data_IF_017960932551
#
_entry.id   IF_017960932551
#
_cell.length_a   1.000
_cell.length_b   1.000
_cell.length_c   1.000
_cell.angle_alpha   90.00
_cell.angle_beta   90.00
_cell.angle_gamma   90.00
#
_symmetry.space_group_name_H-M   'P 1'
#
loop_
_entity.id
_entity.type
_entity.pdbx_description
1 polymer ?
#
# COMPACT_ATOMS: atom_id res chain seq x y z
N UNK A 1 -16.73 -7.68 16.06
CA UNK A 1 -16.81 -7.71 14.92
C UNK A 1 -15.63 -7.40 14.44
N UNK A 2 -14.57 -8.00 13.69
CA UNK A 2 -13.04 -7.59 13.93
C UNK A 2 -12.77 -7.11 12.08
N UNK A 3 -11.98 -6.67 11.89
CA UNK A 3 -11.90 -5.97 10.36
C UNK A 3 -10.48 -6.47 10.24
N UNK A 4 -10.15 -7.68 8.98
CA UNK A 4 -8.48 -8.09 8.83
C UNK A 4 -8.51 -8.52 7.55
N UNK A 5 -8.98 -7.08 6.43
CA UNK A 5 -9.17 -7.39 4.88
C UNK A 5 -8.11 -7.22 4.77
N UNK A 6 -6.64 -6.90 5.38
CA UNK A 6 -5.29 -6.79 4.64
C UNK A 6 -5.34 -5.17 3.73
N UNK A 7 -4.19 -4.80 3.04
CA UNK A 7 -4.00 -3.73 2.75
C UNK A 7 -4.85 -2.93 1.14
N UNK A 8 -4.48 -2.17 0.70
CA UNK A 8 -5.04 -1.59 -0.40
C UNK A 8 -3.87 -1.20 -1.40
N UNK A 9 -2.87 -1.89 -1.91
CA UNK A 9 -1.91 -1.83 -3.13
C UNK A 9 -2.48 -2.25 -4.63
N UNK A 10 -3.46 -2.29 -4.27
CA UNK A 10 -4.12 -2.23 -5.46
C UNK A 10 -4.43 -1.33 -6.13
N UNK A 11 -4.27 0.39 -5.34
CA UNK A 11 -4.06 1.72 -5.86
C UNK A 11 -3.14 2.22 -7.16
N UNK A 12 -2.25 0.66 -6.88
CA UNK A 12 -0.77 1.05 -7.75
C UNK A 12 -0.99 -0.41 -9.23
N UNK A 13 -0.55 -0.11 -10.18
CA UNK A 13 -0.68 -1.20 -11.03
C UNK A 13 0.40 -1.90 -10.54
N UNK A 14 1.65 -1.52 -10.77
CA UNK A 14 3.12 -2.61 -9.91
C UNK A 14 2.73 -2.55 -8.50
N UNK A 15 2.10 -3.82 -8.14
CA UNK A 15 2.61 -4.10 -6.91
C UNK A 15 2.50 -5.65 -6.53
N UNK A 16 3.11 -5.92 -5.23
CA UNK A 16 3.11 -7.32 -4.87
C UNK A 16 1.89 -7.89 -4.29
N UNK A 17 1.17 -6.59 -4.62
CA UNK A 17 -0.33 -7.27 -3.66
C UNK A 17 -1.72 -8.30 -4.41
N UNK A 18 -1.83 -9.28 -3.64
CA UNK A 18 -2.91 -10.21 -4.49
C UNK A 18 -4.08 -9.25 -5.12
N UNK A 19 -5.18 -9.75 -6.19
CA UNK A 19 -6.03 -8.86 -6.41
C UNK A 19 -7.29 -8.43 -5.21
N UNK A 20 -7.22 -9.23 -4.28
CA UNK A 20 -8.02 -8.99 -3.32
C UNK A 20 -7.87 -7.59 -2.34
N UNK A 21 -6.52 -7.22 -2.81
CA UNK A 21 -5.93 -6.56 -1.51
C UNK A 21 -6.68 -4.84 -1.98
N UNK A 22 -7.96 -4.48 -1.72
CA UNK A 22 -8.61 -3.64 -2.66
C UNK A 22 -9.16 -2.53 -1.62
N UNK A 23 -8.70 -2.15 -0.47
CA UNK A 23 -9.05 -1.49 0.87
C UNK A 23 -10.53 -1.62 1.75
N UNK A 24 -10.86 -2.47 1.24
CA UNK A 24 -12.16 -2.98 1.47
C UNK A 24 -12.79 -2.13 2.90
N UNK A 25 -12.41 -2.76 3.86
CA UNK A 25 -12.02 -2.76 5.61
C UNK A 25 -11.90 -1.50 6.16
N UNK A 26 -11.10 -0.64 5.17
CA UNK A 26 -10.74 1.08 5.31
C UNK A 26 -11.75 1.48 4.67
N UNK A 27 -12.08 1.65 4.40
CA UNK A 27 -13.63 2.09 3.25
C UNK A 27 -14.72 2.36 3.87
N UNK A 28 -14.80 0.78 4.07
CA UNK A 28 -16.33 0.41 4.92
C UNK A 28 -16.01 1.45 6.42
N UNK A 29 -14.89 1.46 7.20
CA UNK A 29 -14.86 1.74 8.51
C UNK A 29 -15.05 3.40 7.97
N UNK A 30 -14.21 4.27 7.43
CA UNK A 30 -14.30 5.39 6.95
C UNK A 30 -15.43 5.80 6.53
N UNK A 31 -16.48 5.02 5.72
CA UNK A 31 -17.96 4.79 5.27
C UNK A 31 -19.06 5.20 6.70
N UNK A 32 -18.16 4.28 8.10
CA UNK A 32 -18.99 4.29 9.04
C UNK A 32 -18.58 5.82 10.40
N UNK A 33 -17.71 7.01 9.53
CA UNK A 33 -17.64 7.68 10.16
C UNK A 33 -15.93 7.54 11.25
N UNK A 34 -15.37 6.32 11.09
CA UNK A 34 -14.27 5.98 11.80
C UNK A 34 -13.13 6.37 10.91
N UNK A 35 -12.02 7.01 11.69
CA UNK A 35 -10.67 7.50 11.23
C UNK A 35 -9.90 6.70 10.71
N UNK A 36 -9.26 7.31 9.52
CA UNK A 36 -8.20 5.98 8.87
C UNK A 36 -6.44 7.28 9.83
N UNK A 37 -5.66 6.26 10.17
CA UNK A 37 -4.56 6.82 10.73
C UNK A 37 -3.26 6.41 9.48
N UNK A 38 -2.62 7.43 9.63
CA UNK A 38 -1.27 7.50 9.06
C UNK A 38 -1.63 6.74 7.22
N UNK A 39 -2.41 7.45 6.64
CA UNK A 39 -3.05 6.34 5.74
C UNK A 39 -2.18 6.97 4.34
N UNK A 40 -1.35 7.80 4.57
CA UNK A 40 -0.11 8.11 3.29
C UNK A 40 0.95 7.50 3.35
N UNK A 41 1.41 6.69 3.68
CA UNK A 41 2.35 5.25 4.65
C UNK A 41 1.62 4.53 3.32
N UNK A 42 2.56 4.75 2.23
CA UNK A 42 2.51 3.09 1.41
C UNK A 42 4.22 3.07 1.35
N UNK A 43 4.46 1.64 1.66
CA UNK A 43 5.58 1.03 1.34
C UNK A 43 6.13 0.53 0.07
N UNK A 44 6.72 0.98 -0.51
CA UNK A 44 7.66 0.58 -1.68
C UNK A 44 8.49 -0.71 -1.82
N UNK A 45 8.28 -2.27 -2.26
CA UNK A 45 9.99 -2.83 -2.20
C UNK A 45 10.76 -2.86 -3.32
N UNK A 46 11.67 -2.81 -3.22
CA UNK A 46 12.91 -2.23 -4.41
C UNK A 46 12.90 -3.33 -5.48
N UNK A 47 12.29 -4.90 -4.85
CA UNK A 47 12.50 -5.86 -6.24
C UNK A 47 11.69 -6.42 -6.47
N UNK A 48 10.41 -5.77 -7.35
CA UNK A 48 9.57 -6.19 -7.73
C UNK A 48 9.75 -6.20 -9.34
N UNK A 49 9.29 -7.72 -9.68
CA UNK A 49 9.68 -7.81 -11.29
C UNK A 49 8.86 -6.99 -12.36
N UNK A 50 9.82 -6.17 -13.20
CA UNK A 50 8.98 -5.23 -13.98
C UNK A 50 8.58 -6.75 -15.15
N UNK A 51 7.24 -5.91 -16.14
CA UNK A 51 6.51 -5.32 -15.23
C UNK A 51 5.72 -6.07 -14.99
N UNK A 52 5.45 -7.03 -14.43
CA UNK A 52 4.46 -7.34 -13.58
C UNK A 52 3.98 -7.35 -12.11
N UNK A 53 5.20 -6.94 -11.26
CA UNK A 53 5.06 -6.28 -10.15
C UNK A 53 5.46 -7.59 -8.96
N UNK A 54 5.21 -8.48 -10.10
CA UNK A 54 5.70 -10.17 -8.78
C UNK A 54 6.49 -10.13 -7.84
N UNK A 55 6.85 -10.16 -6.39
CA UNK A 55 7.93 -10.00 -5.94
C UNK A 55 9.10 -11.01 -5.87
N UNK A 56 10.21 -10.58 -5.75
CA UNK A 56 11.45 -11.14 -6.05
C UNK A 56 11.80 -10.57 -4.69
N UNK A 57 12.30 -11.91 -4.07
CA UNK A 57 12.15 -12.01 -2.34
C UNK A 57 13.35 -11.28 -2.12
N UNK A 58 13.01 -10.57 -0.72
CA UNK A 58 14.59 -9.55 -0.45
C UNK A 58 15.67 -10.60 -0.40
N UNK A 59 15.13 -11.84 0.17
CA UNK A 59 16.29 -12.96 0.12
C UNK A 59 17.20 -12.96 -0.34
N UNK A 60 16.87 -12.58 -1.77
CA UNK A 60 18.19 -12.21 -3.02
C UNK A 60 19.63 -11.33 -2.94
N UNK A 61 18.74 -10.20 -2.32
CA UNK A 61 19.82 -9.11 -1.89
C UNK A 61 19.83 -9.49 -0.45
N UNK A 62 19.92 -10.44 0.04
CA UNK A 62 20.86 -10.73 1.30
C UNK A 62 21.40 -11.89 0.95
N UNK A 63 21.12 -13.09 0.00
CA UNK A 63 22.10 -13.82 -0.58
C UNK A 63 23.25 -13.33 -1.30
N UNK A 64 23.32 -12.35 -1.47
CA UNK A 64 24.58 -11.55 -2.39
C UNK A 64 24.06 -10.49 -3.91
N UNK A 65 22.81 -10.74 -4.27
CA UNK A 65 22.33 -10.31 -5.41
C UNK A 65 22.78 -8.80 -5.06
N UNK A 66 23.22 -8.52 -6.39
CA UNK A 66 23.98 -6.78 -6.84
C UNK A 66 22.52 -5.84 -7.67
N UNK A 67 22.20 -5.20 -7.58
CA UNK A 67 21.51 -3.71 -8.14
C UNK A 67 22.56 -3.21 -9.08
N UNK A 68 22.16 -3.21 -10.69
CA UNK A 68 22.76 -2.87 -11.59
C UNK A 68 22.22 -1.72 -12.30
N UNK A 69 22.35 -1.00 -12.93
CA UNK A 69 22.05 0.25 -13.72
C UNK A 69 22.22 -0.32 -15.21
N UNK A 70 21.79 0.70 -16.11
CA UNK A 70 21.75 0.65 -17.61
C UNK A 70 23.64 0.40 -18.07
N UNK A 71 24.36 0.66 -17.38
CA UNK A 71 25.68 1.25 -17.47
C UNK A 71 26.51 -0.04 -16.62
N UNK A 72 25.89 -1.63 -16.31
CA UNK A 72 26.32 -2.41 -15.52
C UNK A 72 26.86 -2.37 -14.35
N UNK A 73 26.70 -0.75 -13.70
CA UNK A 73 27.43 -0.13 -12.95
C UNK A 73 27.01 -0.65 -11.14
N UNK A 74 27.19 -1.42 -9.90
CA UNK A 74 26.78 -1.77 -9.12
C UNK A 74 25.99 -0.23 -7.91
N UNK A 75 25.46 0.39 -8.41
CA UNK A 75 25.16 1.96 -8.52
C UNK A 75 25.05 2.07 -6.64
N UNK A 76 24.53 1.30 -5.93
CA UNK A 76 23.90 1.23 -4.56
C UNK A 76 25.36 1.53 -3.82
N UNK A 77 26.70 1.39 -4.37
CA UNK A 77 27.48 1.67 -3.54
C UNK A 77 27.89 2.81 -3.52
N UNK A 78 27.27 3.83 -4.19
CA UNK A 78 27.15 5.55 -4.29
C UNK A 78 26.32 5.71 -3.05
N UNK A 79 25.08 5.12 -2.98
CA UNK A 79 23.62 5.94 -2.56
C UNK A 79 23.86 4.94 -1.13
N UNK A 80 24.77 3.72 -0.49
CA UNK A 80 25.03 3.54 0.60
C UNK A 80 26.41 2.91 0.57
N UNK A 81 27.29 3.25 0.94
CA UNK A 81 28.29 3.23 1.01
C UNK A 81 28.66 1.76 1.29
N UNK A 82 28.35 1.74 2.73
CA UNK A 82 28.31 0.47 3.95
C UNK A 82 27.91 -0.59 3.74
N UNK A 83 25.93 -0.28 3.61
CA UNK A 83 25.23 -1.32 3.72
C UNK A 83 24.83 -2.01 1.54
N UNK A 84 25.42 -0.80 1.08
CA UNK A 84 25.45 -1.05 -0.40
C UNK A 84 23.94 -1.39 -0.61
N UNK A 85 23.32 -3.00 -1.31
CA UNK A 85 22.16 -3.71 -1.69
C UNK A 85 21.41 -4.11 -0.35
N UNK A 86 22.05 -4.13 0.73
CA UNK A 86 21.57 -4.35 1.99
C UNK A 86 20.90 -3.30 2.77
N UNK A 87 20.97 -1.81 2.35
CA UNK A 87 20.54 -0.92 3.07
C UNK A 87 18.54 -0.93 3.14
N UNK A 88 17.92 -0.08 3.72
CA UNK A 88 16.64 -0.27 3.85
C UNK A 88 15.94 0.09 3.12
N UNK A 89 14.91 -0.41 3.08
CA UNK A 89 14.01 -0.95 1.61
C UNK A 89 13.62 0.41 0.88
N UNK A 90 13.16 1.14 2.08
CA UNK A 90 13.48 3.10 1.77
C UNK A 90 14.33 3.61 0.66
N UNK A 91 15.49 3.48 1.33
CA UNK A 91 16.84 3.71 0.53
C UNK A 91 17.27 2.89 -0.20
N UNK A 92 17.14 2.05 -0.66
CA UNK A 92 16.96 0.98 -1.82
C UNK A 92 16.26 1.53 -3.18
N UNK A 93 14.45 1.68 -2.59
CA UNK A 93 13.77 2.08 -3.83
C UNK A 93 13.80 3.42 -4.17
N UNK A 94 14.26 4.33 -3.17
CA UNK A 94 14.73 5.71 -3.70
C UNK A 94 15.74 6.09 -4.81
N UNK A 95 16.73 4.65 -4.31
CA UNK A 95 18.25 5.28 -5.39
C UNK A 95 17.87 4.37 -6.81
N UNK A 96 16.87 2.92 -6.88
CA UNK A 96 16.34 2.37 -7.92
C UNK A 96 15.28 3.49 -8.79
N UNK A 97 15.05 4.59 -8.05
CA UNK A 97 14.33 5.78 -8.60
C UNK A 97 14.81 6.83 -9.12
N UNK A 98 15.70 6.89 -8.73
CA UNK A 98 16.80 7.76 -9.04
C UNK A 98 17.28 7.72 -10.46
N UNK A 99 17.96 6.23 -10.60
CA UNK A 99 18.77 5.89 -11.44
C UNK A 99 17.70 5.63 -12.62
N UNK A 100 16.61 5.16 -12.61
CA UNK A 100 15.78 5.10 -13.53
C UNK A 100 15.52 6.99 -14.20
N UNK A 101 15.20 7.73 -13.19
CA UNK A 101 14.23 9.32 -13.29
C UNK A 101 16.15 9.69 -13.99
N UNK A 102 17.24 9.35 -14.25
CA UNK A 102 18.73 10.15 -13.81
C UNK A 102 18.83 8.89 -16.09
N UNK A 103 17.74 8.50 -16.12
CA UNK A 103 18.19 7.71 -17.33
C UNK A 103 19.29 6.88 -17.33
N UNK A 104 19.88 6.38 -16.55
CA UNK A 104 20.49 5.01 -16.14
C UNK A 104 19.43 3.69 -16.16
N UNK A 105 18.26 4.07 -16.03
CA UNK A 105 17.54 2.54 -16.20
C UNK A 105 17.78 2.01 -17.29
N UNK A 106 17.26 0.72 -16.99
CA UNK A 106 16.54 0.03 -18.42
C UNK A 106 15.00 -0.17 -18.39
N UNK A 107 14.58 0.04 -19.69
CA UNK A 107 13.21 -0.38 -19.61
C UNK A 107 12.78 0.52 -18.44
N UNK A 108 13.08 1.54 -17.93
CA UNK A 108 11.80 2.08 -16.81
C UNK A 108 12.00 0.82 -15.24
N UNK A 109 13.25 0.24 -15.14
CA UNK A 109 13.88 -0.70 -14.55
C UNK A 109 14.89 -0.88 -14.00
N UNK A 110 15.43 -1.40 -12.87
CA UNK A 110 17.23 -1.70 -12.86
C UNK A 110 17.31 -3.04 -12.78
N UNK A 111 18.45 -3.72 -13.18
CA UNK A 111 18.53 -5.01 -12.76
C UNK A 111 19.02 -5.59 -11.68
N UNK A 112 18.52 -6.95 -11.39
CA UNK A 112 18.81 -7.51 -9.74
C UNK A 112 20.29 -9.14 -10.51
N UNK A 113 20.92 -8.82 -10.74
CA UNK A 113 22.11 -10.16 -10.25
C UNK A 113 22.65 -10.56 -9.74
N UNK A 114 22.33 -11.93 -9.87
CA UNK A 114 22.48 -12.89 -9.47
C UNK A 114 23.27 -14.01 -9.89
N UNK A 115 23.91 -13.48 -11.21
CA UNK A 115 24.57 -14.72 -11.87
C UNK A 115 26.21 -15.30 -10.66
N UNK A 116 26.65 -14.22 -10.34
CA UNK A 116 28.01 -14.61 -9.57
C UNK A 116 27.25 -15.64 -8.40
N UNK A 117 26.29 -15.70 -7.89
CA UNK A 117 26.19 -16.60 -6.60
C UNK A 117 26.54 -18.40 -7.45
N UNK A 118 26.61 -18.32 -8.82
CA UNK A 118 26.23 -19.90 -9.23
C UNK A 118 25.25 -20.68 -8.66
N UNK A 119 24.70 -21.24 -10.14
CA UNK A 119 23.91 -22.39 -9.89
C UNK A 119 23.32 -23.34 -8.45
N UNK A 120 24.67 -23.58 -7.96
CA UNK A 120 24.07 -24.70 -7.00
C UNK A 120 22.96 -23.97 -5.94
N UNK A 121 24.18 -22.65 -5.83
CA UNK A 121 23.65 -21.64 -4.26
C UNK A 121 22.06 -21.37 -4.97
N UNK A 122 21.64 -20.74 -6.21
CA UNK A 122 20.29 -20.53 -6.40
C UNK A 122 19.42 -21.31 -6.16
N UNK A 123 19.66 -22.79 -6.91
CA UNK A 123 18.79 -23.66 -7.06
C UNK A 123 18.70 -24.21 -5.32
N UNK A 124 19.72 -24.14 -5.15
CA UNK A 124 19.20 -24.67 -2.97
C UNK A 124 18.61 -23.34 -2.29
N UNK A 125 19.19 -22.23 -2.59
CA UNK A 125 18.47 -21.26 -1.76
C UNK A 125 17.30 -20.39 -2.12
N UNK A 126 17.72 -20.26 -3.43
CA UNK A 126 16.46 -18.97 -4.10
C UNK A 126 15.76 -19.86 -5.21
N UNK A 127 15.16 -21.34 -5.00
CA UNK A 127 14.21 -21.79 -6.07
C UNK A 127 13.25 -21.23 -6.83
N UNK A 128 12.24 -20.46 -5.53
CA UNK A 128 11.07 -20.04 -5.95
C UNK A 128 11.05 -18.80 -6.78
N UNK A 129 12.51 -18.15 -6.08
CA UNK A 129 12.92 -16.56 -7.07
C UNK A 129 13.39 -17.05 -8.71
N UNK A 130 13.88 -18.03 -8.51
CA UNK A 130 14.51 -18.46 -10.14
C UNK A 130 13.24 -18.79 -10.68
N UNK A 131 12.51 -19.51 -10.45
CA UNK A 131 10.98 -20.08 -10.87
C UNK A 131 10.24 -19.04 -11.62
N UNK A 132 9.72 -18.22 -10.31
CA UNK A 132 9.10 -16.71 -11.14
C UNK A 132 9.86 -15.79 -11.98
N UNK A 133 11.23 -16.15 -11.81
CA UNK A 133 11.75 -14.87 -12.64
C UNK A 133 11.63 -16.00 -14.13
N UNK A 134 11.81 -17.49 -14.76
CA UNK A 134 12.08 -17.92 -15.80
C UNK A 134 10.32 -17.85 -16.09
N UNK A 135 9.92 -17.79 -15.76
CA UNK A 135 7.87 -17.97 -15.59
C UNK A 135 7.51 -16.69 -16.10
N UNK A 136 7.76 -15.82 -15.09
CA UNK A 136 6.86 -14.42 -15.61
C UNK A 136 8.46 -13.27 -16.01
N UNK A 137 9.46 -13.48 -16.41
CA UNK A 137 10.42 -12.53 -16.93
C UNK A 137 11.15 -13.22 -17.92
N UNK A 138 10.77 -14.10 -18.31
CA UNK A 138 11.35 -15.52 -19.35
C UNK A 138 13.17 -15.22 -19.09
N UNK A 139 13.54 -15.22 -17.68
CA UNK A 139 14.92 -14.82 -17.21
C UNK A 139 15.41 -16.30 -16.46
N UNK A 140 17.05 -16.67 -16.94
CA UNK A 140 17.23 -17.48 -15.55
C UNK A 140 18.04 -16.77 -14.72
N UNK A 141 18.17 -16.61 -13.81
CA UNK A 141 19.19 -15.73 -12.72
C UNK A 141 19.99 -16.53 -12.61
N UNK A 142 20.54 -17.62 -13.18
CA UNK A 142 21.72 -18.36 -13.48
C UNK A 142 22.61 -17.36 -14.30
N UNK A 143 22.34 -17.14 -15.24
CA UNK A 143 22.69 -16.21 -16.47
C UNK A 143 22.26 -15.44 -16.66
N UNK A 144 21.20 -14.68 -16.61
CA UNK A 144 20.77 -13.21 -16.73
C UNK A 144 20.15 -12.70 -15.86
N UNK A 145 20.41 -11.72 -15.49
CA UNK A 145 20.20 -10.61 -14.36
C UNK A 145 18.11 -10.54 -14.71
N UNK A 146 17.51 -10.70 -13.38
CA UNK A 146 16.23 -9.78 -13.28
C UNK A 146 15.76 -8.79 -13.40
N UNK A 147 15.05 -8.65 -14.30
CA UNK A 147 14.53 -6.75 -14.39
C UNK A 147 13.23 -6.36 -13.05
N UNK A 148 14.26 -5.70 -12.52
CA UNK A 148 13.46 -5.05 -11.27
C UNK A 148 13.16 -3.52 -11.11
N UNK A 149 11.92 -3.13 -10.25
CA UNK A 149 11.70 -1.60 -9.67
C UNK A 149 11.02 -1.55 -8.60
N UNK A 150 10.97 -0.48 -8.17
CA UNK A 150 10.25 -0.41 -6.60
C UNK A 150 8.31 -0.22 -7.17
N UNK A 151 7.86 -1.14 -6.27
CA UNK A 151 6.31 -1.34 -6.46
C UNK A 151 5.91 -1.44 -5.03
N UNK A 152 4.26 -1.22 -4.94
CA UNK A 152 3.81 -1.06 -4.34
C UNK A 152 3.64 -2.51 -3.23
N UNK A 153 3.64 -2.37 -1.57
CA UNK A 153 4.02 -3.80 -1.07
C UNK A 153 3.34 -3.72 0.49
N UNK A 154 3.48 -2.68 1.59
CA UNK A 154 2.98 -3.09 2.12
C UNK A 154 1.79 -1.41 2.50
N UNK A 155 1.00 -1.41 3.57
CA UNK A 155 0.10 -0.13 3.94
C UNK A 155 0.29 0.19 4.97
N UNK A 156 1.06 1.17 5.79
CA UNK A 156 1.13 1.15 7.34
C UNK A 156 -0.11 1.81 7.76
N UNK A 157 -0.85 2.30 7.23
CA UNK A 157 -1.81 3.43 7.37
C UNK A 157 -3.14 2.12 7.57
N UNK A 158 -3.98 2.33 7.99
CA UNK A 158 -5.41 1.83 8.26
C UNK A 158 -6.53 2.22 9.38
N UNK A 159 -6.98 1.54 9.71
CA UNK A 159 -8.42 1.76 10.54
C UNK A 159 -7.29 2.20 11.79
N UNK A 160 -7.57 2.91 12.78
CA UNK A 160 -7.34 3.56 14.10
C UNK A 160 -8.08 2.43 14.78
N UNK A 161 -6.77 1.93 15.72
CA UNK A 161 -7.00 1.30 17.14
C UNK A 161 -6.15 1.48 18.19
N UNK A 162 -6.44 1.07 19.02
CA UNK A 162 -6.08 0.91 20.48
C UNK A 162 -4.61 -0.39 19.98
N UNK A 163 -4.16 -0.62 21.42
CA UNK A 163 -3.44 -1.97 21.67
C UNK A 163 -3.54 -3.55 21.60
N UNK A 164 -5.43 -3.25 21.56
CA UNK A 164 -6.05 -4.79 21.64
C UNK A 164 -6.34 -4.48 20.30
N UNK A 165 -6.70 -3.69 19.34
CA UNK A 165 -7.50 -3.68 17.85
C UNK A 165 -8.75 -2.78 18.34
N UNK A 166 -9.00 -2.26 19.76
CA UNK A 166 -10.56 -1.49 19.66
C UNK A 166 -10.21 -0.77 18.53
N UNK A 167 -11.59 0.02 17.64
CA UNK A 167 -11.41 0.88 17.08
C UNK A 167 -12.58 2.24 18.28
N UNK A 168 -12.76 3.54 17.69
CA UNK A 168 -13.58 4.50 18.36
C UNK A 168 -14.82 3.79 18.52
N UNK A 169 -15.14 2.81 17.33
CA UNK A 169 -16.97 1.93 17.47
C UNK A 169 -16.53 0.98 18.06
N UNK A 170 -17.01 0.85 19.63
CA UNK A 170 -17.30 0.33 20.52
C UNK A 170 -17.78 -1.64 19.76
N UNK A 171 -17.25 -2.18 20.05
CA UNK A 171 -17.56 -4.15 19.58
C UNK A 171 -17.02 -3.87 18.11
N UNK A 172 -16.17 -2.97 17.10
CA UNK A 172 -15.65 -3.20 16.42
C UNK A 172 -13.58 -2.99 16.64
N UNK A 173 -13.43 -4.10 16.15
CA UNK A 173 -11.84 -4.38 15.97
C UNK A 173 -11.24 -4.28 14.75
N UNK A 174 -9.89 -4.02 14.50
CA UNK A 174 -9.11 -3.77 13.26
C UNK A 174 -8.36 -4.56 13.82
N UNK A 175 -7.25 -5.48 12.99
CA UNK A 175 -6.06 -6.26 13.39
C UNK A 175 -5.29 -6.40 11.71
N UNK A 176 -4.21 -6.60 11.70
CA UNK A 176 -2.96 -6.87 10.94
C UNK A 176 -3.27 -5.57 10.11
N UNK A 177 -2.95 -5.89 8.45
CA UNK A 177 -2.69 -4.41 7.45
C UNK A 177 -3.57 -3.52 7.17
N UNK A 178 -4.91 -4.24 7.96
CA UNK A 178 -5.97 -3.15 7.79
C UNK A 178 -6.25 -2.15 8.63
N UNK A 179 -5.43 -2.40 9.33
CA UNK A 179 -5.44 -1.90 10.98
C UNK A 179 -3.97 -0.83 10.99
N UNK A 180 -3.93 -0.06 11.68
CA UNK A 180 -3.10 1.36 11.88
C UNK A 180 -3.10 1.00 13.65
N UNK A 181 -1.84 0.36 13.96
CA UNK A 181 -2.10 0.14 15.56
C UNK A 181 -0.49 1.24 16.31
N UNK A 182 -0.02 2.06 15.19
CA UNK A 182 1.26 2.84 15.08
C UNK A 182 2.66 1.97 15.38
N UNK A 183 2.70 0.31 15.16
CA UNK A 183 3.63 -0.06 15.45
C UNK A 183 5.08 -0.27 13.93
N UNK A 184 4.17 0.66 13.13
CA UNK A 184 5.07 0.59 11.80
C UNK A 184 5.76 1.53 11.53
N UNK A 185 5.08 3.10 11.96
CA UNK A 185 5.21 4.20 11.92
C UNK A 185 5.55 4.24 9.92
N UNK A 186 5.95 5.33 9.52
CA UNK A 186 6.36 6.11 8.14
C UNK A 186 6.75 4.73 7.84
N UNK A 187 7.40 3.39 7.92
CA UNK A 187 8.24 2.66 6.99
C UNK A 187 7.97 1.37 8.18
N UNK A 188 7.77 0.71 7.84
CA UNK A 188 7.55 -1.29 8.09
C UNK A 188 8.78 -1.66 8.08
N UNK A 189 9.13 -2.52 9.18
CA UNK A 189 10.67 -3.49 8.97
C UNK A 189 10.47 -4.82 8.36
N UNK A 190 11.21 -5.58 7.70
CA UNK A 190 11.49 -6.84 7.27
C UNK A 190 10.77 -7.38 7.82
N UNK A 191 9.96 -7.96 8.05
CA UNK A 191 9.46 -9.40 8.87
C UNK A 191 8.62 -9.73 10.06
N UNK A 192 8.23 -7.69 9.87
CA UNK A 192 7.73 -7.36 10.89
C UNK A 192 5.85 -7.73 10.90
N UNK A 193 5.51 -7.36 9.67
CA UNK A 193 4.20 -7.69 9.36
C UNK A 193 3.68 -8.99 9.35
N UNK A 194 4.07 -10.23 9.52
CA UNK A 194 3.96 -11.18 9.86
C UNK A 194 3.04 -11.63 11.02
N UNK A 195 4.36 -10.74 12.10
CA UNK A 195 4.52 -10.58 13.82
C UNK A 195 3.21 -10.00 14.28
N UNK A 196 3.23 -8.71 13.62
CA UNK A 196 2.23 -8.39 13.79
C UNK A 196 0.73 -8.61 13.56
N UNK A 197 0.17 -9.35 12.39
CA UNK A 197 -0.84 -10.19 11.87
C UNK A 197 -0.93 -11.27 13.18
N UNK A 198 -0.43 -12.03 13.39
CA UNK A 198 -0.07 -12.72 15.05
C UNK A 198 -0.36 -12.40 15.57
N UNK A 199 0.23 -11.31 16.84
CA UNK A 199 0.53 -10.35 17.81
C UNK A 199 -1.10 -9.88 18.16
N UNK A 200 -1.41 -9.11 17.08
CA UNK A 200 -2.70 -8.15 16.88
C UNK A 200 -3.86 -9.27 17.00
N UNK A 201 -3.85 -10.18 16.02
CA UNK A 201 -4.69 -10.91 15.77
C UNK A 201 -5.23 -11.48 16.94
N UNK A 202 -4.26 -12.26 17.81
CA UNK A 202 -4.41 -12.70 18.99
C UNK A 202 -4.95 -11.76 20.10
N UNK A 203 -4.80 -10.10 20.13
CA UNK A 203 -5.68 -9.51 20.92
C UNK A 203 -6.55 -8.99 20.26
N UNK A 204 -7.15 -9.03 19.28
CA UNK A 204 -8.19 -8.15 19.00
C UNK A 204 -8.93 -9.57 18.87
N UNK A 205 -8.72 -10.40 18.59
CA UNK A 205 -9.46 -11.82 18.58
C UNK A 205 -9.94 -11.79 19.92
N UNK A 206 -8.84 -12.10 20.95
CA UNK A 206 -9.14 -11.93 22.61
C UNK A 206 -10.39 -11.17 23.44
N UNK A 207 -10.22 -9.81 22.83
CA UNK A 207 -10.75 -8.77 23.51
C UNK A 207 -12.51 -8.72 22.48
N UNK A 208 -12.28 -8.74 21.54
CA UNK A 208 -13.88 -8.97 20.70
C UNK A 208 -14.42 -10.37 21.16
N UNK A 209 -13.48 -11.39 21.61
CA UNK A 209 -14.76 -12.56 22.33
C UNK A 209 -15.13 -12.05 23.79
N UNK A 210 -14.02 -11.83 24.58
CA UNK A 210 -14.57 -11.27 25.58
C UNK A 210 -15.83 -10.01 25.66
N UNK A 211 -15.79 -9.32 24.36
CA UNK A 211 -16.83 -8.03 24.15
C UNK A 211 -18.24 -9.38 23.66
N UNK A 212 -18.10 -9.96 23.12
CA UNK A 212 -19.23 -10.82 22.53
C UNK A 212 -19.95 -11.60 23.48
N UNK A 213 -19.46 -12.36 24.67
CA UNK A 213 -19.88 -12.72 25.50
C UNK A 213 -20.35 -11.89 26.58
N UNK A 214 -19.92 -10.67 26.79
CA UNK A 214 -20.68 -9.68 27.70
C UNK A 214 -21.60 -8.75 26.96
N UNK A 215 -21.95 -9.06 25.73
CA UNK A 215 -23.42 -8.03 24.91
C UNK A 215 -23.53 -9.47 23.73
N UNK A 216 -24.60 -10.29 24.53
CA UNK A 216 -24.95 -11.42 23.12
C UNK A 216 -26.17 -10.68 22.87
N UNK A 217 -26.18 -9.44 22.81
CA UNK A 217 -27.55 -8.63 21.76
C UNK A 217 -27.25 -7.69 21.24
N UNK A 218 -27.56 -7.53 20.26
CA UNK A 218 -26.95 -6.42 19.41
C UNK A 218 -28.37 -6.39 18.04
N UNK A 219 -28.54 -4.51 18.26
CA UNK A 219 -29.73 -4.45 17.41
C UNK A 219 -28.90 -4.04 16.07
N UNK A 220 -29.56 -4.66 15.42
CA UNK A 220 -29.16 -4.37 13.72
C UNK A 220 -30.58 -3.30 13.08
N UNK A 221 -29.89 -1.79 12.39
CA UNK A 221 -31.48 -1.29 12.05
C UNK A 221 -32.37 -2.29 11.00
N UNK A 222 -33.29 -2.38 10.97
CA UNK A 222 -34.31 -3.13 10.01
C UNK A 222 -33.88 -2.17 8.43
N UNK A 223 -33.60 -1.00 8.36
CA UNK A 223 -33.05 -0.82 7.03
C UNK A 223 -31.87 -0.67 6.69
N UNK A 224 -31.00 -1.39 7.22
CA UNK A 224 -29.39 -1.77 6.95
C UNK A 224 -29.50 -2.60 5.74
N UNK A 225 -30.25 -3.43 5.65
CA UNK A 225 -30.21 -4.52 4.57
C UNK A 225 -31.14 -4.01 3.31
N UNK A 226 -32.25 -3.23 3.77
CA UNK A 226 -33.15 -2.70 2.74
C UNK A 226 -32.01 -1.72 2.18
N UNK A 227 -30.94 -0.59 2.64
CA UNK A 227 -30.38 0.34 2.33
C UNK A 227 -29.33 -0.12 1.29
N UNK A 228 -28.73 -1.51 1.83
CA UNK A 228 -27.69 -2.14 1.00
C UNK A 228 -28.06 -2.84 -0.58
N UNK A 229 -29.48 -3.38 -0.30
CA UNK A 229 -30.55 -3.87 -1.76
C UNK A 229 -30.77 -2.55 -2.49
N UNK A 230 -31.14 -1.78 -1.94
CA UNK A 230 -31.73 -0.46 -3.03
C UNK A 230 -30.18 0.11 -3.60
N UNK A 231 -28.60 0.49 -2.96
CA UNK A 231 -27.54 0.44 -2.97
C UNK A 231 -27.12 -0.25 -4.24
N UNK A 232 -27.40 -1.59 -4.46
CA UNK A 232 -26.98 -2.93 -5.23
C UNK A 232 -28.02 -2.48 -6.74
N UNK A 233 -29.00 -2.71 -5.86
CA UNK A 233 -30.12 -2.73 -7.85
C UNK A 233 -29.99 -0.95 -8.10
N UNK A 234 -29.62 0.07 -7.63
CA UNK A 234 -29.16 1.51 -8.29
C UNK A 234 -28.11 1.05 -9.25
N UNK A 235 -26.79 0.35 -8.44
CA UNK A 235 -25.78 0.09 -9.39
C UNK A 235 -26.17 -0.79 -10.85
N UNK A 236 -26.28 -1.85 -10.60
CA UNK A 236 -27.18 -2.98 -11.69
C UNK A 236 -28.23 -2.39 -12.39
N UNK A 237 -28.68 -1.70 -12.27
CA UNK A 237 -30.04 -0.78 -13.34
C UNK A 237 -29.22 0.62 -13.84
N UNK A 238 -28.26 0.72 -13.58
CA UNK A 238 -27.01 1.45 -15.07
C UNK A 238 -26.28 0.83 -15.86
N UNK A 239 -26.87 1.48 -16.94
CA UNK A 239 -27.14 0.61 -18.57
C UNK A 239 -26.20 1.40 -19.32
N UNK A 240 -25.62 2.65 -19.19
CA UNK A 240 -25.10 4.27 -19.86
C UNK A 240 -23.74 4.15 -19.02
N UNK A 241 -22.78 3.96 -19.80
CA UNK A 241 -21.46 4.82 -19.20
C UNK A 241 -20.09 3.67 -19.60
N UNK A 242 -18.67 3.57 -18.56
CA UNK A 242 -18.19 3.10 -18.88
C UNK A 242 -17.66 2.03 -18.10
N UNK A 243 -17.15 1.08 -18.11
CA UNK A 243 -16.37 -0.06 -17.60
C UNK A 243 -15.54 0.09 -16.10
N UNK A 244 -15.51 -0.73 -15.42
CA UNK A 244 -15.13 -0.44 -13.92
C UNK A 244 -13.16 -0.21 -13.91
N UNK A 245 -12.91 -1.63 -15.18
CA UNK A 245 -11.56 -1.95 -15.22
C UNK A 245 -10.78 -0.52 -16.46
N UNK A 246 -11.68 0.33 -16.86
CA UNK A 246 -11.19 1.86 -17.57
C UNK A 246 -10.80 2.87 -16.24
N UNK A 247 -11.58 2.94 -15.11
CA UNK A 247 -11.31 4.14 -13.95
C UNK A 247 -10.19 3.65 -13.61
N UNK A 248 -10.11 1.80 -13.05
CA UNK A 248 -9.12 1.12 -12.37
C UNK A 248 -7.87 1.07 -12.75
N UNK A 249 -7.85 0.88 -14.65
CA UNK A 249 -6.77 1.52 -14.77
C UNK A 249 -5.96 3.12 -15.10
N UNK A 250 -6.92 3.13 -15.46
CA UNK A 250 -6.28 5.11 -14.82
C UNK A 250 -5.76 5.14 -13.75
N UNK A 251 -6.54 4.95 -12.77
CA UNK A 251 -5.99 4.73 -11.46
C UNK A 251 -4.76 4.35 -10.66
N UNK A 252 -4.46 3.16 -11.46
CA UNK A 252 -3.61 2.37 -11.33
C UNK A 252 -2.33 2.44 -11.67
N UNK A 253 -1.87 3.30 -12.41
CA UNK A 253 -1.35 3.74 -13.37
C UNK A 253 -1.01 5.17 -12.93
N UNK A 254 -1.84 6.26 -13.11
CA UNK A 254 -1.62 7.50 -12.25
C UNK A 254 -0.97 7.73 -10.92
N UNK A 255 -1.34 6.56 -9.87
CA UNK A 255 -0.71 6.62 -8.49
C UNK A 255 0.40 6.74 -8.62
N UNK A 256 0.58 5.51 -9.67
CA UNK A 256 2.37 4.85 -9.67
C UNK A 256 3.03 6.07 -9.68
N UNK A 257 2.63 7.02 -11.31
CA UNK A 257 3.28 8.01 -11.30
C UNK A 257 3.38 9.64 -11.01
N UNK A 258 2.42 9.58 -9.86
CA UNK A 258 2.30 10.88 -9.09
C UNK A 258 2.20 10.64 -7.66
N UNK A 259 2.15 9.53 -7.38
CA UNK A 259 2.24 9.30 -6.15
C UNK A 259 2.73 8.08 -5.26
N UNK A 260 4.25 8.21 -5.77
CA UNK A 260 4.96 6.60 -5.98
C UNK A 260 5.83 6.70 -4.80
N UNK A 261 7.24 6.24 -4.95
CA UNK A 261 8.40 6.61 -4.27
C UNK A 261 8.92 7.69 -3.56
N UNK A 262 8.79 8.85 -4.62
CA UNK A 262 8.95 10.24 -4.78
C UNK A 262 7.99 11.05 -4.81
N UNK A 263 7.75 11.87 -3.99
CA UNK A 263 6.53 12.69 -3.90
C UNK A 263 6.37 14.31 -4.26
N UNK A 264 5.91 15.17 -5.10
CA UNK A 264 6.41 16.02 -5.59
C UNK A 264 4.73 16.85 -5.51
N UNK A 265 4.72 18.23 -4.95
CA UNK A 265 3.49 18.66 -5.02
C UNK A 265 3.09 18.94 -5.99
N UNK A 266 3.37 19.42 -7.23
CA UNK A 266 2.88 19.60 -8.63
C UNK A 266 2.15 18.29 -8.79
N UNK A 267 2.76 16.85 -8.50
CA UNK A 267 2.22 15.70 -9.46
C UNK A 267 1.31 15.92 -8.17
N UNK A 268 1.49 15.16 -6.74
CA UNK A 268 0.23 15.55 -6.14
C UNK A 268 -1.23 16.18 -6.32
N UNK A 269 -0.89 17.56 -6.89
CA UNK A 269 -2.55 18.40 -7.04
C UNK A 269 -2.76 17.70 -8.06
N UNK A 270 -1.74 16.99 -9.47
CA UNK A 270 -2.46 16.39 -10.92
C UNK A 270 -2.96 14.81 -10.21
N UNK A 271 -2.56 14.50 -9.07
CA UNK A 271 -3.52 13.25 -9.11
C UNK A 271 -4.17 13.61 -8.29
N UNK A 272 -4.76 14.45 -7.47
CA UNK A 272 -6.11 15.21 -6.70
C UNK A 272 -6.73 15.38 -8.15
N UNK A 273 -6.73 16.63 -8.91
CA UNK A 273 -7.66 16.30 -10.05
C UNK A 273 -8.38 15.59 -10.93
N UNK A 274 -6.81 14.11 -10.69
CA UNK A 274 -7.61 12.70 -11.88
C UNK A 274 -8.77 12.39 -10.73
N UNK A 275 -8.35 12.11 -9.51
CA UNK A 275 -8.89 11.39 -8.61
C UNK A 275 -10.66 11.78 -8.37
N UNK A 276 -10.54 13.10 -8.43
CA UNK A 276 -11.97 13.98 -8.29
C UNK A 276 -12.14 13.62 -9.59
N UNK A 277 -11.83 13.57 -10.71
CA UNK A 277 -12.70 13.24 -11.91
C UNK A 277 -12.99 11.89 -12.09
N UNK A 278 -12.15 10.51 -11.75
CA UNK A 278 -12.33 9.63 -11.41
C UNK A 278 -14.16 9.31 -10.80
N UNK A 279 -13.69 10.06 -9.73
CA UNK A 279 -14.87 9.79 -8.70
C UNK A 279 -15.85 10.53 -8.96
N UNK A 280 -15.93 11.24 -10.09
CA UNK A 280 -17.33 11.58 -10.70
C UNK A 280 -17.72 11.19 -11.85
N UNK A 281 -17.40 10.47 -12.48
CA UNK A 281 -17.27 9.10 -13.10
C UNK A 281 -17.57 7.30 -12.44
N UNK A 282 -17.69 7.94 -11.64
CA UNK A 282 -17.67 6.56 -10.83
C UNK A 282 -19.34 6.27 -11.22
N UNK A 283 -20.35 7.20 -10.68
CA UNK A 283 -21.65 7.19 -10.32
C UNK A 283 -22.32 6.58 -11.76
N UNK A 284 -21.70 6.84 -12.66
CA UNK A 284 -21.88 6.21 -14.64
C UNK A 284 -21.40 5.20 -14.64
N UNK A 285 -20.44 4.36 -13.75
CA UNK A 285 -20.40 3.16 -14.03
C UNK A 285 -21.03 2.19 -14.54
N UNK A 286 -20.71 1.07 -15.42
CA UNK A 286 -22.23 0.12 -15.51
C UNK A 286 -21.04 -1.16 -14.97
N UNK A 287 -22.18 -1.92 -14.26
CA UNK A 287 -22.11 -3.13 -14.60
C UNK A 287 -22.73 -4.33 -15.50
N UNK A 288 -21.91 -5.01 -16.61
CA UNK A 288 -22.17 -5.11 -18.28
C UNK A 288 -23.26 -6.98 -17.87
N UNK A 289 -22.28 -7.68 -16.74
CA UNK A 289 -22.93 -8.78 -16.10
C UNK A 289 -23.63 -8.78 -14.97
N UNK A 290 -25.19 -8.56 -15.86
CA UNK A 290 -26.49 -9.01 -14.89
C UNK A 290 -26.79 -9.80 -13.87
N UNK A 291 -25.72 -11.20 -13.97
CA UNK A 291 -26.20 -12.30 -12.95
C UNK A 291 -25.55 -12.29 -11.71
N UNK A 292 -26.56 -13.09 -11.10
CA UNK A 292 -25.97 -12.99 -9.13
C UNK A 292 -25.18 -13.72 -9.04
N UNK A 293 -24.58 -14.85 -9.70
CA UNK A 293 -24.08 -15.82 -9.23
C UNK A 293 -22.41 -15.62 -9.54
N UNK A 294 -21.21 -15.76 -8.44
CA UNK A 294 -20.15 -14.91 -8.48
C UNK A 294 -19.83 -14.38 -9.97
N UNK A 295 -20.69 -12.70 -9.95
CA UNK A 295 -20.13 -11.84 -10.61
C UNK A 295 -19.13 -11.37 -10.58
N UNK A 296 -18.29 -11.65 -11.05
CA UNK A 296 -16.87 -10.62 -10.83
C UNK A 296 -16.79 -9.22 -11.58
N UNK A 297 -17.71 -8.87 -12.17
CA UNK A 297 -17.73 -7.99 -13.07
C UNK A 297 -18.54 -6.57 -11.43
N UNK A 298 -19.60 -7.14 -10.85
CA UNK A 298 -20.19 -6.47 -9.74
C UNK A 298 -19.32 -6.38 -8.54
N UNK A 299 -18.51 -7.43 -8.62
CA UNK A 299 -17.29 -7.27 -7.15
C UNK A 299 -16.20 -6.33 -8.01
N UNK A 300 -15.70 -5.92 -9.01
CA UNK A 300 -14.85 -4.93 -9.43
C UNK A 300 -15.34 -3.48 -9.05
N UNK A 301 -16.72 -3.22 -9.37
CA UNK A 301 -17.69 -2.45 -9.61
C UNK A 301 -17.75 -1.66 -7.72
N UNK A 302 -17.73 -2.45 -7.46
CA UNK A 302 -17.80 -2.13 -5.75
C UNK A 302 -16.48 -2.04 -5.49
N UNK A 303 -15.68 -2.93 -5.17
CA UNK A 303 -14.08 -2.23 -4.78
C UNK A 303 -13.17 -1.09 -5.62
N UNK A 304 -13.74 -0.94 -7.16
CA UNK A 304 -13.22 0.33 -7.08
C UNK A 304 -14.17 1.42 -6.51
N UNK A 305 -15.03 1.84 -5.76
CA UNK A 305 -15.22 2.67 -4.86
C UNK A 305 -14.94 3.06 -3.69
N UNK A 306 -14.25 1.46 -2.78
CA UNK A 306 -13.58 1.21 -2.13
C UNK A 306 -11.93 2.14 -2.44
N UNK A 307 -11.62 1.64 -3.62
CA UNK A 307 -10.34 2.16 -3.98
C UNK A 307 -10.11 3.57 -3.97
N UNK A 308 -11.27 4.43 -4.73
CA UNK A 308 -11.45 5.84 -4.99
C UNK A 308 -11.24 6.25 -3.36
N UNK A 309 -12.04 5.92 -2.22
CA UNK A 309 -12.24 6.50 -1.49
C UNK A 309 -11.16 6.77 -0.75
N UNK A 310 -10.05 5.74 -0.65
CA UNK A 310 -8.49 5.51 -0.15
C UNK A 310 -7.61 6.40 -0.42
N UNK A 311 -7.85 6.44 -1.83
CA UNK A 311 -6.60 7.46 -2.86
C UNK A 311 -6.84 8.61 -2.21
N UNK A 312 -8.02 9.31 -2.41
CA UNK A 312 -8.23 10.55 -2.08
C UNK A 312 -7.72 10.71 -0.48
N UNK A 313 -8.45 10.36 0.31
CA UNK A 313 -7.43 9.81 1.90
C UNK A 313 -6.08 10.50 1.69
N UNK A 314 -5.58 9.38 1.32
CA UNK A 314 -3.90 9.48 0.67
C UNK A 314 -3.21 10.69 0.25
N UNK A 315 -4.11 11.14 -0.43
CA UNK A 315 -3.69 12.37 -1.77
C UNK A 315 -3.69 13.48 -0.94
N UNK A 316 -4.76 13.63 0.19
CA UNK A 316 -5.17 14.68 1.06
C UNK A 316 -4.21 14.78 2.00
N UNK A 317 -3.70 13.35 2.70
CA UNK A 317 -2.56 13.52 3.75
C UNK A 317 -1.40 13.83 3.51
N UNK A 318 -0.89 12.92 2.35
CA UNK A 318 0.13 13.11 1.59
C UNK A 318 0.21 14.73 1.15
N UNK A 319 -0.74 15.44 0.81
CA UNK A 319 -0.10 16.94 0.28
C UNK A 319 0.25 17.50 1.30
N UNK A 320 -0.94 17.48 2.69
CA UNK A 320 -0.64 18.11 3.33
C UNK A 320 0.88 17.87 4.48
N UNK A 321 1.61 16.73 4.44
CA UNK A 321 2.26 16.65 5.19
C UNK A 321 3.78 17.09 4.11
N UNK A 322 4.08 18.29 4.50
CA UNK A 322 5.63 19.15 4.77
C UNK A 322 6.71 18.72 5.14
N UNK A 323 7.44 17.31 5.00
CA UNK A 323 8.14 16.84 5.18
C UNK A 323 8.96 15.37 4.70
N UNK A 324 9.70 15.14 4.70
CA UNK A 324 10.27 13.50 4.16
C UNK A 324 10.32 12.49 5.56
N UNK A 325 9.63 11.83 5.59
CA UNK A 325 9.75 10.80 7.27
C UNK A 325 9.70 8.97 6.46
N UNK A 326 10.12 8.36 6.15
CA UNK A 326 9.87 6.93 6.35
C UNK A 326 9.73 6.59 4.10
N UNK A 327 8.41 6.14 3.92
CA UNK A 327 8.23 6.06 2.88
C UNK A 327 7.45 6.88 2.50
N UNK A 328 7.35 8.10 3.10
CA UNK A 328 7.04 9.89 2.64
C UNK A 328 8.09 9.96 2.18
N UNK A 329 8.72 10.21 0.83
CA UNK A 329 9.61 11.00 0.67
C UNK A 329 9.64 12.32 -0.44
N UNK A 330 9.73 13.26 -0.04
CA UNK A 330 9.91 15.19 -0.85
C UNK A 330 10.70 15.56 -1.10
N UNK A 331 11.63 14.54 -1.70
CA UNK A 331 12.69 15.40 -1.60
C UNK A 331 12.92 16.17 -2.50
N UNK A 332 12.45 17.54 -3.42
CA UNK A 332 12.57 18.40 -4.18
C UNK A 332 12.06 19.64 -3.25
N UNK A 333 10.93 19.70 -2.63
CA UNK A 333 10.49 20.62 -1.33
C UNK A 333 10.68 20.54 -0.57
N UNK A 334 10.41 19.30 0.49
CA UNK A 334 10.72 18.91 1.68
C UNK A 334 11.48 17.50 2.34
N UNK A 335 13.19 18.08 1.68
CA UNK A 335 13.75 16.66 2.13
C UNK A 335 14.20 16.24 3.17
N UNK A 336 14.15 16.87 4.62
CA UNK A 336 14.48 16.57 5.61
C UNK A 336 13.23 16.53 6.31
N UNK A 337 13.51 15.26 7.50
CA UNK A 337 12.14 15.18 8.68
C UNK A 337 11.75 16.11 9.48
N UNK A 338 11.02 16.73 9.82
CA UNK A 338 10.40 17.82 10.63
C UNK A 338 9.56 17.35 12.07
N UNK A 339 10.46 17.26 13.05
CA UNK A 339 9.84 16.67 14.21
C UNK A 339 9.26 17.43 14.91
N UNK A 340 9.69 18.79 14.66
CA UNK A 340 8.87 19.74 15.23
C UNK A 340 7.36 20.06 14.66
N UNK A 341 7.27 20.37 13.43
CA UNK A 341 5.84 20.22 12.92
C UNK A 341 5.37 18.92 12.49
N UNK A 342 5.91 18.30 12.20
CA UNK A 342 5.07 16.60 11.95
C UNK A 342 5.49 15.58 12.93
N UNK A 343 5.70 15.40 13.87
CA UNK A 343 5.70 14.44 14.87
C UNK A 343 4.30 14.01 15.38
N UNK A 344 3.69 13.96 14.45
CA UNK A 344 2.06 13.30 14.48
C UNK A 344 1.37 12.60 13.49
N UNK A 345 0.70 11.40 14.04
CA UNK A 345 -0.23 11.04 13.25
C UNK A 345 -1.33 11.74 12.30
N UNK A 346 -1.46 11.62 10.61
CA UNK A 346 -2.30 12.12 10.25
C UNK A 346 -3.42 11.31 10.14
N UNK A 347 -4.80 11.94 10.74
CA UNK A 347 -6.02 11.48 10.95
C UNK A 347 -6.80 12.13 9.98
N UNK A 348 -7.46 11.12 8.86
CA UNK A 348 -8.22 11.18 7.82
C UNK A 348 -9.93 10.53 7.65
N UNK A 349 -10.55 11.72 8.15
CA UNK A 349 -12.03 10.95 8.48
C UNK A 349 -12.44 11.34 6.84
N UNK A 350 -14.39 10.89 6.80
CA UNK A 350 -14.99 11.39 5.39
C UNK A 350 -16.05 12.41 6.44
N UNK A 351 -16.44 13.28 5.60
CA UNK A 351 -17.36 14.35 5.96
C UNK A 351 -17.52 14.92 4.22
N UNK A 352 -18.99 15.42 4.51
CA UNK A 352 -19.45 16.16 3.18
C UNK A 352 -18.86 15.91 1.35
N UNK A 353 -18.38 14.50 1.63
CA UNK A 353 -18.24 13.71 0.38
C UNK A 353 -17.06 13.77 0.42
N UNK A 354 -15.69 14.98 1.22
CA UNK A 354 -14.55 14.63 1.00
C UNK A 354 -13.89 14.07 2.06
N UNK A 355 -12.57 13.85 1.88
CA UNK A 355 -11.83 13.35 3.18
C UNK A 355 -11.61 14.64 3.86
N UNK A 356 -11.34 14.32 5.18
CA UNK A 356 -11.09 15.71 6.35
C UNK A 356 -9.63 15.26 6.74
N UNK A 357 -8.72 16.12 6.85
CA UNK A 357 -7.61 15.64 7.63
C UNK A 357 -7.50 16.42 8.74
N UNK A 358 -7.08 15.64 9.71
CA UNK A 358 -6.66 16.19 11.27
C UNK A 358 -5.62 15.27 11.63
N UNK A 359 -4.86 16.18 12.60
CA UNK A 359 -3.55 15.29 13.40
C UNK A 359 -3.81 14.72 15.18
N UNK A 360 -2.98 13.80 15.28
CA UNK A 360 -3.37 13.66 16.33
C UNK A 360 -1.20 13.42 16.67
N UNK A 361 -1.25 13.81 18.16
CA UNK A 361 0.21 13.77 18.59
C UNK A 361 0.36 12.06 18.86
N UNK A 362 2.22 11.81 18.65
CA UNK A 362 2.58 10.53 18.67
C UNK A 362 3.03 10.60 20.44
N UNK A 363 2.27 9.44 20.84
CA UNK A 363 2.85 8.62 22.62
C UNK A 363 3.74 8.43 22.19
N UNK A 364 5.33 8.58 22.90
CA UNK A 364 6.18 8.50 23.49
C UNK A 364 6.25 7.41 24.92
N UNK A 365 6.54 6.58 24.58
CA UNK A 365 6.87 5.39 25.71
C UNK A 365 8.31 5.67 26.09
N UNK A 366 9.01 4.57 26.40
CA UNK A 366 10.26 4.19 26.60
C UNK A 366 11.56 4.86 25.61
N UNK A 367 11.32 4.66 24.39
CA UNK A 367 12.66 5.52 23.27
C UNK A 367 12.04 6.78 23.04
N UNK A 368 12.84 7.63 23.14
CA UNK A 368 12.42 9.01 22.43
C UNK A 368 13.11 8.76 20.65
N UNK A 369 12.23 9.74 20.13
CA UNK A 369 12.55 10.02 18.48
C UNK A 369 14.11 10.34 18.39
N UNK A 370 14.39 9.40 17.68
CA UNK A 370 16.13 10.09 16.90
C UNK A 370 15.91 9.56 16.12
N UNK A 371 17.16 10.73 14.71
CA UNK A 371 17.45 10.28 13.33
C UNK A 371 17.74 8.83 13.71
N UNK A 372 16.77 8.28 12.18
CA UNK A 372 17.50 7.03 11.93
C UNK A 372 19.21 6.89 10.71
N UNK A 373 19.57 6.24 11.47
CA UNK A 373 20.98 6.41 10.45
C UNK A 373 21.34 4.91 10.42
N UNK A 374 21.10 4.94 8.87
CA UNK A 374 21.02 4.02 8.03
C UNK A 374 22.07 3.14 7.45
#
# INVERSE_FOLDING_TARGET
MVLATGGVGRLYRATTNAYACTGDGMSMALRAGLPLKDIEFMQFHPTTMYPSGILITEGCRGEGGILRNSEGERFMERYAPTAKDLASRDVVSRSEQTEIDEGRGINGSVLLDLTHLGAERILTRLPGSRELAMVYAGVDPIHEPIPVRPGAHYHMGGVETDTNGLTELTGLYAAGEVACVSVHGANRLGGNSLMETITFGRRAGRAAADWALANTTVEVPASATRDAERELKALLARSEGERPWQIRDELGQTMLENFGVFRREDQMQKQIGIIESLRERYPSVIVEDKGEVFNSDLTQAIELGYLLDIAACMLQAGLARKESRGAHSRPHDYPTRDDESFMKHSITRWADGAPELSYKEVRFTKYLPEERKY
#
